data_IF_775657989024
#
_entry.id   IF_775657989024
#
_cell.length_a   1.000
_cell.length_b   1.000
_cell.length_c   1.000
_cell.angle_alpha   90.00
_cell.angle_beta   90.00
_cell.angle_gamma   90.00
#
_symmetry.space_group_name_H-M   'P 1'
#
loop_
_entity.id
_entity.type
_entity.pdbx_description
1 polymer ?
#
# COMPACT_ATOMS: atom_id res chain seq x y z
N UNK A 1 9.00 8.92 18.90
CA UNK A 1 9.50 8.40 19.21
C UNK A 1 9.21 6.81 18.21
N UNK A 2 9.82 6.26 17.49
CA UNK A 2 9.36 5.44 16.13
C UNK A 2 8.27 4.91 16.86
N UNK A 3 6.98 4.47 16.12
CA UNK A 3 5.85 3.31 16.80
C UNK A 3 6.17 1.61 16.96
N UNK A 4 7.47 1.46 15.98
CA UNK A 4 8.47 0.13 16.01
C UNK A 4 9.35 0.27 16.44
N UNK A 5 10.39 -1.03 17.07
CA UNK A 5 11.34 -1.28 17.91
C UNK A 5 12.41 -1.04 16.02
N UNK A 6 13.38 -0.04 16.00
CA UNK A 6 14.56 -0.29 15.09
C UNK A 6 15.47 -1.91 15.36
N UNK A 7 15.82 -2.28 14.29
CA UNK A 7 16.26 -3.55 14.07
C UNK A 7 17.07 -3.75 15.19
N UNK A 8 18.33 -2.73 15.28
CA UNK A 8 19.35 -2.83 16.21
C UNK A 8 18.85 -3.29 17.73
N UNK A 9 17.65 -3.05 17.65
CA UNK A 9 17.22 -3.01 19.34
C UNK A 9 16.05 -4.53 19.32
N UNK A 10 16.46 -4.82 18.59
CA UNK A 10 15.44 -6.59 18.20
C UNK A 10 16.58 -7.56 18.85
N UNK A 11 15.96 -8.41 19.40
CA UNK A 11 16.49 -9.57 19.38
C UNK A 11 17.01 -10.18 18.62
N UNK A 12 17.64 -11.45 18.41
CA UNK A 12 18.02 -12.13 17.38
C UNK A 12 16.84 -12.81 16.44
N UNK A 13 16.20 -13.49 17.11
CA UNK A 13 14.92 -14.18 16.85
C UNK A 13 13.86 -12.73 15.94
N UNK A 14 13.95 -12.06 16.49
CA UNK A 14 13.33 -11.13 15.80
C UNK A 14 13.68 -10.25 14.79
N UNK A 15 14.81 -10.14 14.79
CA UNK A 15 15.62 -9.48 13.84
C UNK A 15 15.45 -10.54 12.83
N UNK A 16 15.58 -11.93 12.58
CA UNK A 16 15.80 -13.30 11.83
C UNK A 16 14.12 -13.30 11.13
N UNK A 17 12.85 -12.80 12.18
CA UNK A 17 11.42 -12.53 11.78
C UNK A 17 11.84 -11.50 10.70
N UNK A 18 11.77 -10.47 11.15
CA UNK A 18 11.77 -8.89 10.42
C UNK A 18 12.73 -9.20 8.96
N UNK A 19 13.96 -10.21 8.89
CA UNK A 19 14.33 -10.04 7.84
C UNK A 19 13.68 -10.84 6.56
N UNK A 20 12.95 -12.07 7.91
CA UNK A 20 12.16 -12.66 6.59
C UNK A 20 11.07 -12.27 6.51
N UNK A 21 10.01 -11.15 6.75
CA UNK A 21 9.23 -10.46 6.46
C UNK A 21 9.53 -9.60 5.59
N UNK A 22 10.60 -9.03 5.39
CA UNK A 22 11.11 -8.01 4.47
C UNK A 22 11.34 -8.55 3.11
N UNK A 23 11.88 -9.99 2.99
CA UNK A 23 12.15 -10.64 1.72
C UNK A 23 11.14 -10.99 0.80
N UNK A 24 9.81 -11.53 1.92
CA UNK A 24 8.89 -12.06 1.47
C UNK A 24 7.86 -10.82 1.08
N UNK A 25 8.04 -9.50 1.49
CA UNK A 25 7.21 -8.13 1.47
C UNK A 25 7.51 -7.73 -0.23
N UNK A 26 8.73 -7.62 -0.29
CA UNK A 26 9.46 -7.79 -1.76
C UNK A 26 8.92 -8.68 -2.74
N UNK A 27 8.88 -9.40 -2.67
CA UNK A 27 8.17 -10.85 -3.33
C UNK A 27 6.77 -9.88 -3.16
N UNK A 28 6.24 -9.91 -2.05
CA UNK A 28 4.82 -9.34 -2.28
C UNK A 28 4.48 -8.28 -3.29
N UNK A 29 5.36 -7.42 -3.23
CA UNK A 29 5.38 -6.12 -3.99
C UNK A 29 5.66 -6.24 -5.51
N UNK A 30 6.11 -6.99 -6.01
CA UNK A 30 6.22 -7.53 -7.49
C UNK A 30 4.64 -7.91 -7.71
N UNK A 31 4.03 -8.48 -6.57
CA UNK A 31 2.90 -9.19 -7.01
C UNK A 31 1.99 -8.29 -7.43
N UNK A 32 1.63 -7.35 -6.21
CA UNK A 32 0.64 -6.85 -6.11
C UNK A 32 0.82 -5.22 -7.67
N UNK A 33 2.21 -4.91 -7.96
CA UNK A 33 2.35 -4.09 -8.90
C UNK A 33 2.24 -4.90 -10.22
N UNK A 34 2.06 -6.22 -10.48
CA UNK A 34 1.54 -6.85 -11.58
C UNK A 34 0.18 -6.85 -11.41
N UNK A 35 -0.44 -7.14 -10.22
CA UNK A 35 -1.93 -6.81 -9.92
C UNK A 35 -2.43 -6.16 -10.30
N UNK A 36 -2.35 -5.08 -9.60
CA UNK A 36 -2.60 -3.56 -9.86
C UNK A 36 -2.95 -2.74 -10.89
N UNK A 37 -1.28 -3.01 -11.74
CA UNK A 37 -1.18 -2.10 -12.77
C UNK A 37 -1.24 -2.37 -14.09
N UNK A 38 -0.18 -4.02 -14.14
CA UNK A 38 -0.03 -4.80 -15.34
C UNK A 38 -1.33 -5.87 -15.65
N UNK A 39 -1.90 -6.06 -15.00
CA UNK A 39 -3.41 -6.81 -15.39
C UNK A 39 -4.18 -6.08 -15.45
N UNK A 40 -4.55 -4.92 -14.64
CA UNK A 40 -5.40 -3.98 -15.00
C UNK A 40 -5.65 -3.40 -16.31
N UNK A 41 -3.77 -2.76 -16.78
CA UNK A 41 -4.08 -2.09 -18.21
C UNK A 41 -4.38 -3.13 -18.91
N UNK A 42 -4.12 -4.87 -18.81
CA UNK A 42 -4.09 -5.83 -19.95
C UNK A 42 -5.94 -5.98 -19.70
N UNK A 43 -6.59 -5.94 -18.96
CA UNK A 43 -7.93 -5.61 -18.67
C UNK A 43 -8.74 -4.48 -19.43
N UNK A 44 -8.40 -3.56 -19.82
CA UNK A 44 -8.34 -2.39 -20.53
C UNK A 44 -8.73 -2.86 -21.80
N UNK A 45 -7.27 -3.58 -22.61
CA UNK A 45 -6.74 -3.31 -23.49
C UNK A 45 -7.80 -4.54 -24.24
N UNK A 46 -7.94 -5.62 -23.55
CA UNK A 46 -8.74 -6.99 -23.66
C UNK A 46 -10.36 -6.44 -23.80
N UNK A 47 -10.88 -5.13 -23.05
CA UNK A 47 -11.96 -4.49 -23.67
C UNK A 47 -12.51 -3.43 -24.93
N UNK A 48 -10.93 -3.06 -25.17
CA UNK A 48 -10.57 -2.44 -26.50
C UNK A 48 -11.08 -0.90 -26.22
N UNK A 49 -10.67 -0.78 -24.69
CA UNK A 49 -10.80 0.70 -24.40
C UNK A 49 -9.19 1.40 -23.31
N UNK A 50 -9.33 2.36 -24.10
CA UNK A 50 -7.84 3.42 -23.77
C UNK A 50 -7.93 3.51 -22.00
N UNK A 51 -6.54 3.16 -21.57
CA UNK A 51 -5.82 2.57 -20.22
C UNK A 51 -5.96 4.28 -19.74
N UNK A 52 -6.73 4.42 -18.70
CA UNK A 52 -6.80 5.74 -17.75
C UNK A 52 -5.04 6.40 -17.51
N UNK A 53 -4.39 6.85 -17.91
CA UNK A 53 -3.02 7.31 -17.07
C UNK A 53 -3.44 8.45 -16.23
N UNK A 54 -2.29 8.06 -14.87
CA UNK A 54 -2.47 8.95 -14.00
C UNK A 54 -1.98 10.27 -14.51
N UNK A 55 -2.39 11.07 -14.58
CA UNK A 55 -1.85 12.41 -14.82
C UNK A 55 -1.12 13.17 -13.93
N UNK A 56 0.68 13.48 -14.11
CA UNK A 56 1.56 13.91 -13.29
C UNK A 56 0.94 14.72 -11.96
N UNK A 57 -0.44 15.75 -12.25
CA UNK A 57 -0.48 16.89 -11.31
C UNK A 57 -1.32 15.74 -10.04
N UNK A 58 -2.00 14.59 -9.93
CA UNK A 58 -2.73 13.73 -9.23
C UNK A 58 -1.46 12.70 -8.85
N UNK A 59 -0.08 12.97 -8.71
CA UNK A 59 1.15 12.42 -7.88
C UNK A 59 1.41 13.75 -6.77
N UNK A 60 0.95 15.00 -7.14
CA UNK A 60 1.38 16.13 -6.01
C UNK A 60 0.42 15.63 -4.67
N UNK A 61 0.79 16.05 -3.41
CA UNK A 61 0.38 15.95 -2.27
C UNK A 61 -0.82 17.04 -2.57
N UNK A 62 -1.70 16.60 -1.83
CA UNK A 62 -3.30 17.11 -2.20
C UNK A 62 -3.82 17.41 -3.53
N UNK A 63 -3.73 16.47 -4.24
CA UNK A 63 -4.16 16.47 -5.77
C UNK A 63 -5.65 15.86 -5.19
N UNK A 64 -6.12 16.82 -5.74
CA UNK A 64 -7.58 16.16 -6.38
C UNK A 64 -7.99 15.45 -7.56
N UNK A 65 -8.47 14.08 -6.41
CA UNK A 65 -8.48 12.88 -8.03
C UNK A 65 -10.13 13.19 -8.72
N UNK A 66 -9.97 12.83 -9.87
CA UNK A 66 -11.43 12.82 -10.22
C UNK A 66 -12.14 11.36 -9.01
N UNK A 67 -13.56 11.59 -9.40
CA UNK A 67 -14.72 11.07 -8.66
C UNK A 67 -15.01 9.85 -9.26
N UNK A 68 -14.54 9.22 -10.20
CA UNK A 68 -14.78 8.12 -11.14
C UNK A 68 -14.12 6.99 -10.93
N UNK A 69 -14.82 5.82 -10.87
CA UNK A 69 -14.06 4.42 -10.49
C UNK A 69 -14.62 3.78 -12.05
N UNK A 70 -13.24 3.06 -12.42
CA UNK A 70 -12.96 2.45 -13.60
C UNK A 70 -13.33 1.07 -13.48
N UNK A 71 -14.01 0.27 -13.98
CA UNK A 71 -14.17 -0.89 -13.59
C UNK A 71 -13.64 -1.97 -14.10
N UNK A 72 -12.72 -1.65 -15.17
CA UNK A 72 -11.25 -2.58 -15.46
C UNK A 72 -10.29 -2.89 -14.81
N UNK A 73 -10.20 -1.89 -14.04
CA UNK A 73 -8.93 -1.26 -12.41
C UNK A 73 -9.30 -2.37 -11.46
N UNK A 74 -8.37 -3.40 -11.34
CA UNK A 74 -8.48 -4.42 -9.94
C UNK A 74 -8.39 -3.32 -8.55
N UNK A 75 -8.99 -3.19 -7.61
CA UNK A 75 -9.41 -2.80 -6.54
C UNK A 75 -9.56 -4.06 -5.44
N UNK A 76 -8.45 -3.72 -4.35
CA UNK A 76 -8.33 -4.81 -3.65
C UNK A 76 -7.73 -4.29 -2.28
N UNK A 77 -7.92 -4.79 -0.90
CA UNK A 77 -7.10 -4.40 0.41
C UNK A 77 -6.32 -5.67 0.85
N UNK A 78 -5.07 -5.13 0.93
CA UNK A 78 -4.51 -6.60 1.82
C UNK A 78 -3.56 -5.53 3.16
N UNK A 79 -3.52 -6.51 4.16
CA UNK A 79 -2.85 -6.33 5.29
C UNK A 79 -1.82 -7.78 5.36
N UNK A 80 -0.77 -6.93 5.54
CA UNK A 80 0.64 -7.66 5.61
C UNK A 80 1.97 -7.57 7.17
N UNK A 81 1.20 -8.03 7.87
CA UNK A 81 1.67 -8.10 9.61
C UNK A 81 3.14 -8.51 10.02
N UNK A 82 3.82 -7.81 10.40
CA UNK A 82 5.51 -8.47 10.75
C UNK A 82 5.09 -9.73 11.91
N UNK A 83 4.17 -9.51 12.69
CA UNK A 83 3.76 -10.37 13.76
C UNK A 83 2.23 -11.17 13.41
N UNK A 84 1.48 -10.98 14.49
CA UNK A 84 0.31 -11.58 14.85
C UNK A 84 -0.65 -10.41 15.38
N UNK A 85 -2.02 -10.02 14.54
CA UNK A 85 -2.79 -9.16 15.61
C UNK A 85 -3.18 -9.75 16.72
N UNK A 86 -3.17 -9.24 17.81
CA UNK A 86 -3.39 -9.42 19.50
C UNK A 86 -5.42 -10.07 19.33
N UNK A 87 -5.44 -11.04 19.80
CA UNK A 87 -6.88 -10.87 19.95
C UNK A 87 -7.91 -9.58 20.56
N UNK A 88 -7.21 -8.95 21.58
CA UNK A 88 -7.76 -7.71 22.26
C UNK A 88 -8.23 -6.52 20.97
N UNK A 89 -7.46 -6.40 20.22
CA UNK A 89 -7.41 -5.30 18.37
C UNK A 89 -8.36 -6.00 17.88
N UNK A 90 -9.12 -7.40 18.11
CA UNK A 90 -9.90 -7.32 16.85
C UNK A 90 -11.49 -7.13 17.02
N UNK A 91 -12.09 -6.04 18.02
CA UNK A 91 -13.03 -5.03 17.81
C UNK A 91 -13.10 -4.34 16.79
N UNK A 92 -11.43 -3.87 16.69
CA UNK A 92 -11.48 -2.87 15.33
C UNK A 92 -10.76 -3.23 14.06
N UNK A 93 -9.94 -4.37 14.13
CA UNK A 93 -9.91 -5.25 13.19
C UNK A 93 -10.41 -6.98 13.02
N UNK A 94 -11.42 -6.40 12.31
CA UNK A 94 -12.33 -7.59 12.57
C UNK A 94 -12.33 -8.72 11.49
N UNK A 95 -11.43 -9.61 12.01
CA UNK A 95 -11.23 -11.16 11.83
C UNK A 95 -11.89 -12.36 12.32
N UNK A 96 -12.82 -13.09 11.75
CA UNK A 96 -13.73 -14.36 12.34
C UNK A 96 -13.10 -15.74 11.95
N UNK A 97 -13.40 -16.32 13.15
CA UNK A 97 -13.32 -18.02 12.45
C UNK A 97 -13.65 -18.29 11.23
N UNK A 98 -15.02 -17.63 11.19
CA UNK A 98 -15.49 -18.00 9.82
C UNK A 98 -14.77 -17.63 8.53
N UNK A 99 -14.10 -16.63 8.65
CA UNK A 99 -13.44 -16.08 7.32
C UNK A 99 -11.98 -16.63 7.48
N UNK A 100 -11.22 -17.30 8.25
CA UNK A 100 -10.16 -18.10 8.50
C UNK A 100 -10.18 -19.05 7.16
N UNK A 101 -8.64 -18.67 6.13
CA UNK A 101 -8.14 -20.04 4.89
C UNK A 101 -8.36 -21.02 5.57
N UNK A 102 -9.25 -21.76 6.14
CA UNK A 102 -9.61 -23.54 6.09
C UNK A 102 -10.34 -23.88 4.78
N UNK A 103 -9.88 -25.14 4.69
CA UNK A 103 -10.60 -25.70 3.03
C UNK A 103 -12.27 -25.79 3.23
N UNK A 104 -12.92 -25.86 4.61
CA UNK A 104 -14.48 -25.59 4.98
C UNK A 104 -15.28 -24.47 4.66
N UNK A 105 -13.86 -23.56 5.12
CA UNK A 105 -14.40 -22.00 5.05
C UNK A 105 -14.32 -21.41 3.89
N UNK A 106 -13.81 -21.33 3.24
CA UNK A 106 -13.26 -21.48 1.20
C UNK A 106 -14.24 -22.00 0.42
N UNK A 107 -14.44 -23.83 0.47
CA UNK A 107 -15.48 -23.95 -0.11
C UNK A 107 -16.96 -23.83 0.43
N UNK A 108 -16.99 -23.19 1.76
CA UNK A 108 -18.35 -22.86 1.79
C UNK A 108 -19.07 -21.58 1.24
N UNK A 109 -17.39 -20.98 0.56
CA UNK A 109 -17.77 -19.47 -0.57
C UNK A 109 -17.52 -20.29 -1.82
N UNK A 110 -19.24 -20.22 -2.41
CA UNK A 110 -19.48 -20.56 -3.43
C UNK A 110 -19.63 -19.41 -4.85
N UNK A 111 -18.56 -18.49 -4.59
CA UNK A 111 -18.14 -17.82 -5.58
C UNK A 111 -16.48 -17.31 -5.98
N UNK A 112 -15.82 -18.35 -5.40
CA UNK A 112 -14.45 -18.16 -5.13
C UNK A 112 -14.05 -19.70 -6.56
N UNK A 113 -13.57 -19.54 -7.34
CA UNK A 113 -13.35 -20.67 -8.47
C UNK A 113 -12.51 -21.81 -7.84
N UNK A 114 -12.17 -21.90 -6.85
CA UNK A 114 -11.59 -23.14 -5.98
C UNK A 114 -11.63 -24.47 -6.58
N UNK A 115 -10.58 -25.02 -6.98
CA UNK A 115 -10.98 -26.15 -7.41
C UNK A 115 -11.51 -27.47 -6.16
N UNK A 116 -11.84 -28.52 -6.18
CA UNK A 116 -12.06 -29.65 -5.16
C UNK A 116 -10.44 -30.00 -4.92
N UNK A 117 -9.61 -29.61 -5.72
CA UNK A 117 -8.73 -30.65 -5.41
C UNK A 117 -7.28 -29.35 -4.67
N UNK A 118 -7.91 -28.22 -3.82
CA UNK A 118 -7.30 -27.12 -2.93
C UNK A 118 -6.85 -27.95 -2.08
N UNK A 119 -5.52 -27.24 -1.91
CA UNK A 119 -4.82 -27.96 -0.87
C UNK A 119 -4.46 -26.88 0.25
N UNK A 120 -4.82 -27.20 1.26
CA UNK A 120 -4.78 -26.15 2.59
C UNK A 120 -3.19 -25.36 2.71
N UNK A 121 -2.27 -26.13 2.00
CA UNK A 121 -0.84 -25.72 2.33
C UNK A 121 -0.94 -24.61 1.29
N UNK A 122 -1.86 -23.90 -0.08
CA UNK A 122 -1.19 -22.80 -0.62
C UNK A 122 -1.42 -21.41 0.53
N UNK A 123 -1.96 -21.36 1.25
CA UNK A 123 -2.07 -20.05 1.83
C UNK A 123 -0.91 -19.45 2.75
N UNK A 124 0.24 -20.43 3.01
CA UNK A 124 1.40 -19.84 3.34
C UNK A 124 2.26 -19.53 1.64
N UNK A 125 2.82 -18.17 2.26
CA UNK A 125 3.87 -17.30 1.45
C UNK A 125 4.73 -18.05 1.05
N UNK A 126 5.57 -18.95 1.76
CA UNK A 126 6.34 -19.88 0.93
C UNK A 126 6.09 -21.08 -0.06
N UNK A 127 4.47 -20.97 -0.50
CA UNK A 127 3.86 -21.94 -0.88
C UNK A 127 4.53 -21.66 -2.70
N UNK A 128 4.78 -22.56 -3.68
CA UNK A 128 4.54 -22.44 -5.08
C UNK A 128 3.29 -21.43 -5.69
N UNK A 129 2.31 -22.25 -5.12
CA UNK A 129 0.96 -21.84 -5.50
C UNK A 129 0.37 -20.66 -4.59
N UNK A 130 1.04 -19.98 -3.67
CA UNK A 130 0.31 -18.63 -2.60
C UNK A 130 0.01 -17.62 -4.04
N UNK A 131 0.42 -17.46 -4.97
CA UNK A 131 0.32 -16.31 -5.30
C UNK A 131 -0.79 -16.34 -6.34
N UNK A 132 -1.36 -17.48 -7.27
CA UNK A 132 -2.16 -18.21 -7.36
C UNK A 132 -3.43 -17.68 -6.84
N UNK A 133 -3.45 -18.97 -5.50
CA UNK A 133 -4.22 -18.93 -4.13
C UNK A 133 -4.90 -17.34 -3.93
N UNK A 134 -3.79 -16.33 -4.06
CA UNK A 134 -3.81 -15.11 -3.60
C UNK A 134 -4.60 -14.33 -4.69
N UNK A 135 -4.17 -14.25 -5.97
CA UNK A 135 -4.94 -14.37 -7.51
C UNK A 135 -6.82 -14.07 -7.30
N UNK A 136 -6.85 -15.45 -6.23
CA UNK A 136 -8.46 -15.38 -6.60
C UNK A 136 -9.00 -15.11 -5.49
N UNK A 137 -8.17 -14.44 -4.39
CA UNK A 137 -9.08 -14.24 -3.00
C UNK A 137 -9.08 -12.66 -3.29
N UNK A 138 -8.46 -11.87 -4.36
CA UNK A 138 -8.10 -10.48 -3.99
C UNK A 138 -8.97 -9.76 -4.32
N UNK A 139 -10.27 -10.35 -5.63
CA UNK A 139 -11.36 -9.38 -6.33
C UNK A 139 -12.61 -9.77 -4.85
N UNK A 140 -12.18 -10.80 -3.58
CA UNK A 140 -13.13 -10.47 -2.43
C UNK A 140 -13.40 -9.26 -2.28
N UNK A 141 -15.04 -8.96 -1.66
CA UNK A 141 -15.16 -7.81 -1.02
C UNK A 141 -14.29 -7.69 0.57
N UNK A 142 -13.43 -6.56 1.14
CA UNK A 142 -13.42 -6.79 2.49
C UNK A 142 -11.60 -7.10 2.25
N UNK A 143 -10.95 -6.75 3.38
CA UNK A 143 -9.54 -7.13 3.33
C UNK A 143 -9.13 -8.18 3.68
N UNK A 144 -7.85 -8.84 2.58
CA UNK A 144 -6.98 -9.82 3.02
C UNK A 144 -6.04 -10.11 4.10
N UNK A 145 -5.84 -10.55 5.27
CA UNK A 145 -5.52 -10.45 6.08
C UNK A 145 -4.18 -11.94 5.93
N UNK A 146 -2.74 -11.20 5.90
CA UNK A 146 -1.57 -12.17 5.55
C UNK A 146 -0.77 -11.63 7.37
N UNK A 147 -0.01 -12.84 7.91
CA UNK A 147 0.55 -12.56 9.39
C UNK A 147 0.87 -13.49 9.71
N UNK A 148 1.88 -13.43 10.52
CA UNK A 148 2.91 -14.71 11.33
C UNK A 148 1.81 -15.61 11.68
N UNK A 149 2.26 -16.76 11.58
CA UNK A 149 1.23 -18.33 12.17
C UNK A 149 2.08 -18.78 13.36
N UNK A 150 0.94 -18.53 14.62
CA UNK A 150 1.70 -18.54 15.89
C UNK A 150 1.95 -19.61 16.33
N UNK A 151 0.97 -20.80 15.46
CA UNK A 151 0.87 -22.34 16.01
C UNK A 151 2.14 -23.15 15.73
N UNK A 152 3.45 -22.42 14.66
CA UNK A 152 4.62 -23.10 14.67
C UNK A 152 6.00 -22.13 15.65
N UNK A 153 7.01 -22.36 15.95
CA UNK A 153 8.29 -21.73 16.31
C UNK A 153 8.81 -20.73 15.17
N UNK A 154 9.05 -21.56 14.21
CA UNK A 154 9.79 -20.77 12.79
C UNK A 154 8.79 -19.58 12.39
N UNK A 155 9.26 -18.40 11.75
CA UNK A 155 8.69 -17.25 11.26
C UNK A 155 8.30 -17.88 10.08
N UNK A 156 6.44 -17.99 9.85
CA UNK A 156 6.49 -18.45 8.29
C UNK A 156 5.01 -17.47 8.53
N UNK A 157 4.49 -17.13 7.37
CA UNK A 157 3.29 -16.03 7.03
C UNK A 157 2.21 -16.95 6.25
N UNK A 158 1.21 -16.28 6.73
CA UNK A 158 -0.37 -17.59 5.84
C UNK A 158 -0.94 -16.07 5.56
N UNK A 159 -1.32 -15.96 4.14
CA UNK A 159 -3.14 -15.52 3.89
C UNK A 159 -4.10 -16.01 4.92
N UNK A 160 -4.14 -15.57 6.45
CA UNK A 160 -4.67 -16.07 7.18
C UNK A 160 -6.83 -16.05 7.29
N UNK A 161 -7.03 -14.80 6.88
CA UNK A 161 -8.39 -14.30 6.68
C UNK A 161 -8.66 -13.59 5.41
N UNK A 162 -9.67 -14.04 4.62
CA UNK A 162 -9.98 -13.25 3.39
C UNK A 162 -10.67 -11.99 3.46
N UNK A 163 -11.80 -12.39 4.84
CA UNK A 163 -12.80 -11.12 4.60
C UNK A 163 -12.47 -10.89 6.06
N UNK A 164 -12.01 -9.45 5.97
CA UNK A 164 -11.33 -8.56 7.33
C UNK A 164 -11.98 -7.07 7.25
N UNK A 165 -12.39 -7.07 8.66
CA UNK A 165 -13.05 -5.57 8.39
C UNK A 165 -12.24 -4.52 9.06
N UNK A 166 -12.30 -3.45 8.58
CA UNK A 166 -12.00 -2.19 9.40
C UNK A 166 -12.64 -1.66 10.45
N UNK A 167 -12.70 -2.02 11.33
CA UNK A 167 -13.95 -1.12 11.84
C UNK A 167 -13.40 0.02 13.06
N UNK A 168 -12.42 0.39 12.90
CA UNK A 168 -11.70 1.70 13.68
C UNK A 168 -12.29 2.78 13.44
N UNK A 169 -13.05 3.68 14.23
CA UNK A 169 -13.72 5.19 13.41
C UNK A 169 -12.74 6.01 13.13
N UNK A 170 -12.83 6.95 12.12
CA UNK A 170 -11.94 7.54 11.14
C UNK A 170 -11.38 9.01 12.24
N UNK A 171 -12.61 9.37 13.08
CA UNK A 171 -11.87 9.93 14.12
C UNK A 171 -10.98 9.27 15.21
N UNK A 172 -11.23 8.55 15.76
CA UNK A 172 -10.41 8.07 16.85
C UNK A 172 -8.76 7.37 16.02
N UNK A 173 -9.19 7.64 14.78
CA UNK A 173 -7.53 6.90 14.23
C UNK A 173 -6.64 8.93 14.06
N UNK A 174 -7.85 9.34 13.45
CA UNK A 174 -7.26 10.90 13.15
C UNK A 174 -6.77 11.57 14.65
N UNK A 175 -7.78 11.30 15.85
CA UNK A 175 -6.77 11.62 17.44
C UNK A 175 -5.84 11.10 17.67
N UNK A 176 -5.77 9.63 17.18
CA UNK A 176 -4.69 9.10 17.85
C UNK A 176 -3.51 9.57 16.97
N UNK A 177 -3.53 9.90 15.64
CA UNK A 177 -2.51 10.44 14.87
C UNK A 177 -2.14 12.14 15.44
N UNK A 178 -3.15 12.63 15.89
CA UNK A 178 -3.01 14.07 16.36
C UNK A 178 -2.52 14.55 17.45
N UNK A 179 -2.86 13.17 18.62
CA UNK A 179 -1.88 13.40 19.29
C UNK A 179 -0.59 12.85 19.75
N UNK A 180 0.20 11.85 18.52
CA UNK A 180 1.12 11.28 18.43
C UNK A 180 1.99 13.01 18.00
N UNK A 181 1.47 13.21 17.49
CA UNK A 181 2.12 14.87 16.47
C UNK A 181 2.20 15.56 17.22
N UNK A 182 1.19 15.55 18.57
CA UNK A 182 1.17 17.04 19.89
C UNK A 182 0.19 18.07 19.08
N UNK A 183 -0.75 18.09 18.69
CA UNK A 183 -1.81 18.85 17.96
C UNK A 183 -2.86 18.73 18.74
N UNK A 184 -3.08 17.57 19.64
CA UNK A 184 -4.28 17.91 20.68
C UNK A 184 -3.34 16.93 21.61
N UNK A 185 -4.23 17.49 23.36
CA UNK A 185 -3.62 16.60 24.39
C UNK A 185 -4.41 15.15 24.67
N UNK A 186 -5.74 15.50 24.34
CA UNK A 186 -7.07 14.78 24.92
C UNK A 186 -7.79 14.07 23.79
N UNK A 187 -8.58 15.01 23.38
CA UNK A 187 -9.67 14.74 22.83
C UNK A 187 -10.01 15.40 21.28
N UNK A 188 -9.99 14.99 20.30
CA UNK A 188 -10.33 15.68 19.05
C UNK A 188 -10.96 16.47 18.72
N UNK A 189 -12.24 17.16 20.00
CA UNK A 189 -13.02 18.17 19.27
C UNK A 189 -12.80 19.41 21.02
N UNK A 190 -11.20 18.66 21.40
CA UNK A 190 -11.42 19.47 22.80
C UNK A 190 -10.57 21.38 21.57
N UNK A 191 -10.42 21.73 20.95
CA UNK A 191 -10.22 22.89 20.53
C UNK A 191 -11.45 23.01 19.61
N UNK A 192 -12.91 22.63 19.17
CA UNK A 192 -14.16 22.51 18.72
C UNK A 192 -14.22 22.04 17.50
N UNK A 193 -15.50 22.21 16.47
CA UNK A 193 -15.54 21.33 16.04
C UNK A 193 -14.51 21.13 14.11
N UNK A 194 -14.59 22.84 14.11
CA UNK A 194 -13.67 22.69 12.94
C UNK A 194 -12.18 22.94 13.04
N UNK A 195 -11.86 22.87 14.06
CA UNK A 195 -10.09 22.09 14.22
C UNK A 195 -10.26 20.28 14.40
N UNK A 196 -11.45 19.80 14.92
CA UNK A 196 -11.92 18.68 14.24
C UNK A 196 -11.34 18.40 13.12
N UNK A 197 -12.24 18.53 12.19
CA UNK A 197 -12.98 18.92 10.83
C UNK A 197 -11.15 18.77 10.45
N UNK A 198 -10.50 20.09 10.55
CA UNK A 198 -8.87 20.10 10.15
C UNK A 198 -8.27 19.32 10.18
N UNK A 199 -8.57 18.32 11.53
CA UNK A 199 -7.54 17.15 11.61
C UNK A 199 -7.70 16.42 11.13
N UNK A 200 -8.73 15.37 10.70
CA UNK A 200 -9.29 14.47 10.22
C UNK A 200 -9.20 14.98 8.62
N UNK A 201 -8.80 15.99 7.85
CA UNK A 201 -8.16 16.36 6.85
C UNK A 201 -7.17 16.32 6.31
N UNK A 202 -5.99 17.01 7.99
CA UNK A 202 -4.61 16.19 7.55
C UNK A 202 -4.13 14.65 8.29
N UNK A 203 -5.25 13.81 8.55
CA UNK A 203 -5.23 12.41 8.99
C UNK A 203 -4.95 12.27 7.29
N UNK A 204 -5.89 12.14 6.04
CA UNK A 204 -5.74 11.28 5.17
C UNK A 204 -4.57 12.23 4.31
N UNK A 205 -4.39 13.46 3.78
CA UNK A 205 -3.41 14.42 3.72
C UNK A 205 -1.46 13.25 4.02
N UNK A 206 -1.96 12.77 5.67
CA UNK A 206 -0.64 12.14 6.34
C UNK A 206 -0.16 10.39 5.66
N UNK A 207 -1.80 10.62 4.73
CA UNK A 207 -1.39 9.10 4.19
C UNK A 207 -1.39 9.34 2.94
N UNK A 208 -1.31 10.54 2.40
CA UNK A 208 -1.69 10.79 0.76
C UNK A 208 -2.58 10.43 0.09
N UNK A 209 -3.89 10.83 0.90
CA UNK A 209 -5.04 10.36 0.29
C UNK A 209 -5.48 11.94 -0.01
N UNK A 210 -6.41 12.43 -0.60
CA UNK A 210 -7.61 13.62 -0.34
C UNK A 210 -8.21 13.27 0.32
N UNK A 211 -9.30 14.49 0.92
CA UNK A 211 -10.28 14.60 1.40
C UNK A 211 -11.42 13.61 1.11
N UNK A 212 -12.12 12.34 2.22
CA UNK A 212 -13.51 12.15 1.87
C UNK A 212 -12.93 10.80 0.81
N UNK A 213 -12.23 9.92 0.68
CA UNK A 213 -12.04 9.03 -0.05
C UNK A 213 -12.63 7.88 -0.12
N UNK A 214 -12.88 7.10 -1.40
CA UNK A 214 -13.40 5.45 -1.44
C UNK A 214 -13.13 4.98 -0.36
N UNK A 215 -14.20 3.82 0.29
CA UNK A 215 -14.14 3.13 1.08
C UNK A 215 -12.91 2.11 1.51
N UNK A 216 -12.17 1.82 0.73
CA UNK A 216 -10.98 0.90 0.72
C UNK A 216 -9.56 1.62 1.03
N UNK A 217 -9.60 3.10 0.18
CA UNK A 217 -8.44 3.85 0.37
C UNK A 217 -8.56 4.66 2.11
N UNK A 218 -9.77 4.62 2.93
CA UNK A 218 -10.46 5.16 4.00
C UNK A 218 -9.69 4.05 4.86
N UNK A 219 -10.24 2.87 4.65
CA UNK A 219 -10.16 1.43 5.45
C UNK A 219 -8.37 1.32 5.42
N UNK A 220 -7.79 1.40 4.41
CA UNK A 220 -6.14 1.28 4.45
C UNK A 220 -5.77 2.16 5.31
N UNK A 221 -5.51 3.81 5.63
CA UNK A 221 -5.13 4.78 6.08
C UNK A 221 -5.21 4.24 7.67
N UNK A 222 -6.97 4.04 7.96
CA UNK A 222 -7.30 3.50 9.50
C UNK A 222 -6.44 2.24 9.74
N UNK A 223 -6.20 1.18 9.14
CA UNK A 223 -5.93 0.04 9.27
C UNK A 223 -4.10 0.59 9.40
N UNK A 224 -3.17 1.52 8.63
CA UNK A 224 -2.28 1.87 8.73
C UNK A 224 -2.10 2.62 9.93
N UNK A 225 -2.91 3.29 11.01
CA UNK A 225 -2.57 4.07 11.61
C UNK A 225 -3.29 3.03 13.23
N UNK A 226 -3.68 2.64 12.89
CA UNK A 226 -4.61 1.09 14.24
C UNK A 226 -3.02 0.37 14.26
N UNK A 227 -2.55 0.25 13.38
CA UNK A 227 -1.67 -1.61 13.33
C UNK A 227 0.07 -0.66 14.29
N UNK A 228 0.39 0.94 13.92
CA UNK A 228 0.73 1.31 14.66
C UNK A 228 1.05 1.62 16.60
N UNK A 229 -0.28 0.64 16.76
CA UNK A 229 -0.37 0.47 18.16
C UNK A 229 0.36 -1.31 18.30
N UNK A 230 1.03 -2.11 17.24
CA UNK A 230 1.53 -3.16 17.18
C UNK A 230 3.44 -3.08 17.33
N UNK A 231 4.09 -3.26 18.14
CA UNK A 231 5.02 -3.11 18.29
C UNK A 231 5.87 -4.30 17.13
N UNK A 232 5.48 -4.15 15.81
CA UNK A 232 6.15 -4.64 14.78
C UNK A 232 5.75 -3.59 13.41
N UNK A 233 6.57 -3.89 12.27
CA UNK A 233 6.55 -3.06 11.08
C UNK A 233 5.20 -3.71 10.73
N UNK A 234 4.47 -3.00 9.42
CA UNK A 234 3.38 -3.83 8.73
C UNK A 234 3.11 -2.83 7.53
N UNK A 235 2.74 -3.41 6.39
CA UNK A 235 2.51 -2.89 5.01
C UNK A 235 1.18 -3.14 4.92
N UNK A 236 0.31 -2.01 4.23
CA UNK A 236 -1.01 -2.07 4.03
C UNK A 236 -0.84 -1.64 2.11
N UNK A 237 -1.75 -2.63 1.59
CA UNK A 237 -1.58 -2.73 0.20
C UNK A 237 -3.14 -1.88 -0.22
N UNK A 238 -3.38 -0.85 -1.06
CA UNK A 238 -4.53 -0.89 -1.33
C UNK A 238 -4.20 -0.48 -2.80
N UNK A 239 -5.11 -1.18 -3.79
CA UNK A 239 -5.62 -0.58 -5.54
C UNK A 239 -6.72 0.18 -5.27
N UNK A 240 -6.98 0.60 -5.93
CA UNK A 240 -7.83 2.05 -6.36
C UNK A 240 -8.26 1.93 -7.47
N UNK A 241 -9.79 1.48 -8.13
CA UNK A 241 -10.08 2.13 -9.12
C UNK A 241 -10.12 3.20 -9.56
N UNK A 242 -10.74 4.25 -9.05
CA UNK A 242 -10.66 5.66 -8.84
C UNK A 242 -9.26 6.53 -8.93
N UNK A 243 -8.36 5.96 -8.62
CA UNK A 243 -6.58 6.46 -8.63
C UNK A 243 -6.02 5.59 -9.64
N UNK A 244 -6.13 4.50 -10.32
CA UNK A 244 -5.59 3.64 -10.90
C UNK A 244 -4.08 3.66 -10.13
N UNK A 245 -4.22 3.32 -9.15
CA UNK A 245 -2.90 3.34 -8.16
C UNK A 245 -2.75 2.14 -7.69
N UNK A 246 -1.83 2.05 -7.07
CA UNK A 246 -1.34 1.41 -6.27
C UNK A 246 -0.74 2.00 -5.06
N UNK A 247 -1.41 1.47 -3.85
CA UNK A 247 -0.98 2.48 -2.73
C UNK A 247 -0.21 1.35 -1.40
N UNK A 248 0.88 2.20 -1.14
CA UNK A 248 1.76 0.79 -0.13
C UNK A 248 1.91 1.74 0.95
N UNK A 249 1.53 1.49 2.28
CA UNK A 249 1.77 2.08 3.18
C UNK A 249 2.57 1.29 4.24
N UNK A 250 3.60 2.00 5.02
CA UNK A 250 4.46 0.99 5.61
C UNK A 250 5.24 1.94 6.60
N UNK A 251 5.78 1.05 7.49
CA UNK A 251 6.64 2.31 8.56
C UNK A 251 7.47 3.08 7.63
N UNK A 252 7.77 3.11 6.45
CA UNK A 252 8.73 4.22 5.77
C UNK A 252 7.80 5.46 5.22
N UNK A 253 6.73 5.41 5.61
CA UNK A 253 5.76 6.27 4.99
C UNK A 253 4.79 5.46 3.81
N UNK A 254 4.00 6.72 2.79
CA UNK A 254 3.36 6.11 1.86
C UNK A 254 4.25 6.53 0.39
N UNK A 255 3.89 5.49 -0.04
CA UNK A 255 4.49 5.11 -1.76
C UNK A 255 3.00 4.89 -2.53
N UNK A 256 3.19 5.94 -3.77
CA UNK A 256 2.33 4.82 -5.15
C UNK A 256 2.91 4.77 -6.08
N UNK A 257 2.45 3.53 -6.50
CA UNK A 257 2.76 3.56 -7.97
C UNK A 257 2.04 3.26 -9.25
N UNK A 258 2.08 3.84 -10.18
CA UNK A 258 1.14 4.14 -11.12
C UNK A 258 1.81 3.66 -12.46
N UNK A 259 1.07 3.29 -13.63
CA UNK A 259 1.63 3.35 -15.12
C UNK A 259 1.38 4.52 -15.92
N UNK A 260 2.96 5.01 -16.26
CA UNK A 260 3.19 6.09 -17.08
C UNK A 260 3.80 6.18 -18.95
N UNK A 261 3.18 6.73 -19.39
CA UNK A 261 3.65 6.56 -20.67
C UNK A 261 5.26 7.52 -20.69
N UNK A 262 5.67 7.19 -21.56
CA UNK A 262 7.16 7.93 -21.94
C UNK A 262 7.61 7.70 -23.45
N UNK A 263 7.90 8.95 -24.38
CA UNK A 263 8.10 8.89 -25.39
C UNK A 263 9.87 8.36 -25.56
N UNK A 264 10.15 8.09 -27.09
CA UNK A 264 11.21 7.66 -26.90
C UNK A 264 12.47 8.28 -27.18
N UNK A 265 12.07 10.23 -27.07
CA UNK A 265 12.93 10.89 -26.39
C UNK A 265 13.66 10.94 -25.04
N UNK A 266 12.76 10.92 -24.16
CA UNK A 266 13.14 10.99 -22.86
C UNK A 266 13.33 9.78 -22.46
N UNK A 267 13.10 8.21 -22.85
CA UNK A 267 13.72 7.08 -22.82
C UNK A 267 15.38 7.46 -22.84
N UNK A 268 15.85 7.76 -24.40
CA UNK A 268 17.01 7.96 -24.42
C UNK A 268 17.46 8.77 -23.54
N UNK A 269 16.94 10.14 -22.93
CA UNK A 269 17.62 10.94 -22.26
C UNK A 269 17.37 10.10 -20.79
N UNK A 270 16.67 9.34 -20.19
CA UNK A 270 17.27 8.90 -19.42
C UNK A 270 17.79 7.72 -18.91
N UNK A 271 18.12 6.87 -19.70
CA UNK A 271 18.78 5.35 -20.13
C UNK A 271 20.66 6.51 -19.85
N UNK A 272 20.22 7.34 -20.89
CA UNK A 272 21.83 8.18 -21.05
C UNK A 272 22.30 8.72 -19.86
N UNK A 273 21.47 9.52 -18.67
CA UNK A 273 21.90 10.08 -17.58
C UNK A 273 21.98 8.90 -16.32
N UNK A 274 21.52 7.42 -16.71
CA UNK A 274 21.78 6.54 -16.27
C UNK A 274 22.91 5.44 -16.81
N UNK A 275 24.00 5.65 -17.25
CA UNK A 275 25.06 4.82 -18.18
C UNK A 275 24.27 3.78 -18.61
N UNK A 276 22.93 3.76 -18.69
CA UNK A 276 22.42 2.54 -19.47
C UNK A 276 22.15 2.67 -21.23
N UNK A 277 21.62 1.65 -21.98
CA UNK A 277 21.72 2.01 -23.52
C UNK A 277 19.73 1.87 -23.66
N UNK A 278 19.85 2.93 -24.78
CA UNK A 278 18.08 2.63 -24.35
C UNK A 278 17.23 1.42 -25.04
N UNK A 279 18.20 0.74 -25.15
CA UNK A 279 17.86 -0.99 -25.52
C UNK A 279 17.35 -1.83 -24.08
N UNK A 280 18.43 -1.47 -23.22
CA UNK A 280 18.89 -2.09 -22.66
C UNK A 280 17.42 -1.56 -21.01
N UNK A 281 16.88 -0.07 -21.36
CA UNK A 281 16.06 0.42 -20.51
C UNK A 281 14.61 -0.30 -21.34
N UNK A 282 14.37 -0.40 -22.65
CA UNK A 282 12.85 -0.82 -22.92
C UNK A 282 13.03 -2.52 -22.71
N UNK A 283 14.03 -3.19 -22.28
CA UNK A 283 13.97 -4.55 -22.41
C UNK A 283 14.12 -4.68 -21.01
N UNK A 284 14.01 -3.90 -20.09
CA UNK A 284 14.14 -3.99 -18.28
C UNK A 284 13.04 -3.06 -17.62
N UNK A 285 12.53 -2.16 -17.97
CA UNK A 285 11.52 -0.70 -17.37
C UNK A 285 10.09 -0.93 -18.40
N UNK A 286 10.05 -1.29 -19.56
CA UNK A 286 9.00 -0.61 -20.64
C UNK A 286 8.21 -2.44 -20.37
N UNK A 287 7.10 -2.05 -19.79
CA UNK A 287 6.26 -3.47 -19.78
C UNK A 287 5.34 -3.70 -20.95
N UNK A 288 5.39 -2.03 -21.83
CA UNK A 288 4.27 -2.59 -23.13
C UNK A 288 4.48 -1.18 -23.44
N UNK A 289 4.17 -1.21 -25.08
CA UNK A 289 4.24 -0.55 -25.66
C UNK A 289 2.78 0.00 -26.29
N UNK A 290 2.51 1.25 -26.58
CA UNK A 290 1.13 1.88 -27.15
C UNK A 290 1.31 2.88 -27.76
N UNK A 291 1.45 2.59 -29.34
CA UNK A 291 1.70 3.37 -30.65
C UNK A 291 3.09 3.66 -30.51
N UNK A 292 3.44 5.53 -30.22
CA UNK A 292 5.16 5.66 -30.18
C UNK A 292 5.63 6.11 -28.85
N UNK A 293 4.26 5.28 -27.60
CA UNK A 293 4.92 5.83 -26.32
C UNK A 293 5.03 4.59 -25.71
N UNK A 294 6.18 4.09 -25.13
CA UNK A 294 6.42 2.99 -24.28
C UNK A 294 5.88 3.09 -22.90
N UNK A 295 5.34 1.85 -22.35
CA UNK A 295 4.68 2.32 -20.65
C UNK A 295 5.72 1.47 -20.27
N UNK A 296 5.68 2.50 -18.38
CA UNK A 296 6.43 1.94 -17.71
C UNK A 296 5.73 2.28 -16.21
N UNK A 297 6.51 1.50 -15.32
CA UNK A 297 5.85 1.59 -13.65
C UNK A 297 6.90 3.16 -13.28
N UNK A 298 5.83 3.85 -12.52
CA UNK A 298 6.27 5.19 -12.14
C UNK A 298 6.00 4.63 -10.48
N UNK A 299 6.83 5.29 -9.78
CA UNK A 299 6.85 5.05 -8.11
C UNK A 299 7.08 6.07 -7.80
N UNK A 300 6.00 7.40 -7.16
CA UNK A 300 6.29 8.20 -6.27
C UNK A 300 6.72 7.41 -4.40
N UNK A 301 7.37 8.18 -3.89
CA UNK A 301 7.81 8.18 -2.64
C UNK A 301 7.57 9.17 -1.71
N UNK A 302 6.39 9.55 -0.97
CA UNK A 302 6.21 11.14 -0.09
C UNK A 302 6.87 11.10 1.16
N UNK A 303 7.67 12.03 1.48
CA UNK A 303 7.95 12.24 3.29
C UNK A 303 7.15 12.77 3.68
N UNK A 304 7.36 12.79 5.01
CA UNK A 304 6.55 13.42 5.90
C UNK A 304 7.40 15.01 5.33
N UNK A 305 6.52 16.00 5.81
CA UNK A 305 7.01 17.06 6.25
C UNK A 305 7.42 17.56 8.21
N UNK A 306 8.00 18.55 8.34
CA UNK A 306 7.96 18.62 9.88
C UNK A 306 6.91 18.68 10.63
N UNK A 307 5.90 19.00 9.76
CA UNK A 307 4.54 19.41 10.63
C UNK A 307 3.58 17.71 10.93
N UNK A 308 3.85 16.95 10.00
CA UNK A 308 3.78 15.66 9.70
C UNK A 308 4.57 14.91 10.68
N UNK A 309 5.82 15.57 11.21
CA UNK A 309 6.71 14.49 12.37
C UNK A 309 6.42 15.22 13.99
N UNK A 310 6.59 13.65 14.44
CA UNK A 310 6.51 14.69 16.20
C UNK A 310 7.47 16.20 16.24
N UNK A 311 6.96 16.76 17.34
CA UNK A 311 8.19 17.86 17.57
C UNK A 311 9.08 17.56 18.17
N UNK A 312 9.92 18.28 17.89
CA UNK A 312 11.91 17.84 18.66
C UNK A 312 11.97 18.14 19.89
N UNK A 313 10.80 19.09 20.11
CA UNK A 313 10.87 19.98 21.74
C UNK A 313 9.61 19.31 22.89
N UNK A 314 8.84 18.59 21.73
CA UNK A 314 7.62 17.89 22.30
C UNK A 314 6.59 18.33 22.75
N UNK A 315 6.63 19.91 22.50
CA UNK A 315 5.55 20.75 22.59
C UNK A 315 4.42 20.44 21.77
N UNK A 316 3.09 21.36 22.51
CA UNK A 316 1.58 21.29 21.69
C UNK A 316 2.23 22.28 20.55
N UNK A 317 1.38 22.06 19.56
CA UNK A 317 1.38 22.63 18.28
C UNK A 317 0.05 22.68 17.93
N UNK A 318 -0.23 24.15 17.21
CA UNK A 318 -1.44 24.49 16.45
C UNK A 318 -1.23 23.94 14.85
N UNK A 319 -2.58 23.49 14.63
CA UNK A 319 -2.65 22.96 13.38
C UNK A 319 -2.81 24.25 12.16
N UNK A 320 -1.81 24.26 11.05
CA UNK A 320 -2.24 25.38 9.93
C UNK A 320 -2.86 24.46 8.36
N UNK A 321 -4.25 24.58 8.54
CA UNK A 321 -4.65 23.70 7.68
C UNK A 321 -3.85 23.92 6.17
N UNK A 322 -3.20 25.03 5.79
CA UNK A 322 -2.68 25.48 4.39
C UNK A 322 -1.14 24.48 4.36
N UNK A 323 -0.26 24.20 5.45
CA UNK A 323 0.92 23.74 5.34
C UNK A 323 0.69 22.25 5.16
N UNK A 324 1.64 21.53 4.03
CA UNK A 324 1.70 21.06 3.19
C UNK A 324 2.46 19.61 5.09
N UNK A 325 1.87 19.08 4.98
CA UNK A 325 1.98 17.49 5.45
C UNK A 325 2.69 16.39 5.01
N UNK A 326 3.08 16.32 3.70
CA UNK A 326 3.57 15.54 2.55
C UNK A 326 4.22 16.27 1.34
N UNK A 327 5.84 16.08 0.78
CA UNK A 327 6.44 16.41 0.00
C UNK A 327 6.29 15.40 -0.88
N UNK A 328 6.53 15.28 -2.26
CA UNK A 328 7.25 14.51 -3.02
C UNK A 328 8.49 13.69 -2.48
N UNK A 329 9.16 12.70 -2.37
CA UNK A 329 10.44 12.74 -1.53
C UNK A 329 10.97 11.89 -3.51
N UNK A 330 10.80 10.71 -3.49
CA UNK A 330 11.37 10.10 -4.73
C UNK A 330 10.82 9.37 -5.76
N UNK A 331 11.04 9.84 -6.74
CA UNK A 331 10.63 9.84 -7.61
C UNK A 331 10.85 8.91 -8.65
N UNK A 332 10.94 7.38 -9.17
CA UNK A 332 12.04 6.45 -10.42
C UNK A 332 10.89 5.62 -10.86
N UNK A 333 11.58 5.22 -12.09
CA UNK A 333 10.41 3.79 -12.77
C UNK A 333 11.07 3.10 -12.20
N UNK A 334 10.34 1.87 -11.82
CA UNK A 334 10.26 0.68 -11.50
C UNK A 334 10.95 -0.50 -12.37
N UNK A 335 11.63 -1.51 -11.98
CA UNK A 335 12.05 -2.68 -13.42
C UNK A 335 10.72 -2.97 -13.42
N UNK A 336 10.28 -3.97 -14.25
CA UNK A 336 9.47 -4.58 -14.72
C UNK A 336 9.07 -5.97 -13.54
N UNK A 337 8.45 -6.44 -12.82
CA UNK A 337 8.24 -7.71 -11.89
C UNK A 337 8.96 -8.84 -12.86
N UNK A 338 9.76 -9.16 -11.70
CA UNK A 338 11.06 -10.50 -12.39
C UNK A 338 12.56 -9.94 -12.79
N UNK A 339 12.60 -8.95 -13.09
CA UNK A 339 13.75 -8.37 -13.17
C UNK A 339 14.49 -7.94 -11.88
N UNK A 340 15.58 -8.84 -11.64
CA UNK A 340 16.23 -8.37 -9.87
C UNK A 340 17.55 -7.90 -10.49
N UNK A 341 18.42 -8.08 -11.75
CA UNK A 341 19.68 -7.21 -11.47
C UNK A 341 19.76 -5.64 -11.66
N UNK A 342 18.29 -4.91 -11.93
CA UNK A 342 18.23 -3.92 -12.29
C UNK A 342 17.70 -2.68 -11.15
N UNK A 343 18.33 -1.95 -10.11
CA UNK A 343 17.47 -0.95 -9.67
C UNK A 343 16.55 0.01 -10.22
N UNK A 344 15.88 0.59 -9.50
CA UNK A 344 14.94 1.66 -9.90
C UNK A 344 15.54 2.60 -10.45
N UNK A 345 15.48 3.82 -11.67
CA UNK A 345 15.71 4.66 -12.16
C UNK A 345 14.87 5.98 -11.86
N UNK A 346 16.35 6.71 -11.10
CA UNK A 346 15.22 8.17 -10.83
C UNK A 346 14.82 8.90 -12.18
N UNK A 347 13.43 9.93 -11.88
CA UNK A 347 12.79 10.20 -13.14
C UNK A 347 11.92 10.80 -12.17
N UNK A 348 12.99 12.83 -11.72
CA UNK A 348 11.93 13.68 -11.47
C UNK A 348 11.31 14.50 -12.14
N UNK A 349 9.49 13.85 -12.42
CA UNK A 349 8.59 14.82 -13.26
C UNK A 349 7.50 15.16 -12.83
N UNK A 350 7.09 14.94 -11.80
CA UNK A 350 5.95 15.56 -10.88
C UNK A 350 5.82 17.09 -11.20
N UNK A 351 6.77 17.68 -10.55
CA UNK A 351 7.10 19.02 -10.42
C UNK A 351 7.20 20.34 -11.92
N UNK A 352 7.89 19.12 -12.74
CA UNK A 352 8.28 19.68 -14.32
C UNK A 352 7.38 20.01 -14.64
#
# INVERSE_FOLDING_TARGET
>A
MLYWNIRERLSPSDRLRRSYYELLRDELDQFMVKYSLIDSYNNFIEKDIPYPFVEKRELKPRAIIPDYEYESQNAFLVVFVEDSIPNKYKKYIRFFDANKTTKTNLLRTKTLPLSKDFDRYQKYLESAHFFDFLNVLLPVDYALLIQKDTSVKRSRYRLSHFHVRIDWPIADAAEDMARSLRYISKDLYEKGDKYAEDVQKKFFEYYGLPVMVGGRRTAACVAAQFLKQIKCITTVYAGSSETRALIKLSERGVSKMVLMKLEDSEIKQIAESKGITARRFKENYVFAKQGKSSVCIFQTIYDHTNHALPPEDGRMREIKPDLYWLSVGIQQILPVPGVWEYPPLEYNVIYS
#
